data_IF_247220278640
#
_entry.id   IF_247220278640
#
_cell.length_a   1.000
_cell.length_b   1.000
_cell.length_c   1.000
_cell.angle_alpha   90.00
_cell.angle_beta   90.00
_cell.angle_gamma   90.00
#
_symmetry.space_group_name_H-M   'P 1'
#
loop_
_entity.id
_entity.type
_entity.pdbx_description
1 polymer ?
#
# COMPACT_ATOMS: atom_id res chain seq x y z
N UNK A 1 37.15 -2.21 -11.70
CA UNK A 1 36.32 -0.83 -11.36
C UNK A 1 35.00 -0.92 -10.26
N UNK A 2 34.79 -1.07 -8.98
CA UNK A 2 33.56 -1.20 -8.31
C UNK A 2 32.40 -0.33 -8.76
N UNK A 3 31.43 -1.12 -9.42
CA UNK A 3 30.01 -0.09 -9.95
C UNK A 3 29.45 0.59 -8.38
N UNK A 4 29.46 1.79 -8.60
CA UNK A 4 29.25 2.80 -8.16
C UNK A 4 27.46 2.32 -8.24
N UNK A 5 27.05 2.28 -6.54
CA UNK A 5 26.11 2.17 -6.20
C UNK A 5 25.14 3.44 -6.11
N UNK A 6 23.84 3.05 -5.95
CA UNK A 6 23.10 4.50 -6.42
C UNK A 6 22.47 4.85 -4.91
N UNK A 7 22.70 6.24 -5.02
CA UNK A 7 22.23 7.41 -3.54
C UNK A 7 20.73 7.63 -3.81
N UNK A 8 20.21 7.11 -2.85
CA UNK A 8 18.81 7.19 -2.67
C UNK A 8 18.31 7.74 -1.58
N UNK A 9 17.51 8.63 -1.48
CA UNK A 9 16.46 9.61 -0.30
C UNK A 9 15.63 7.95 0.18
N UNK A 10 14.88 8.57 1.51
CA UNK A 10 13.68 8.06 1.59
C UNK A 10 13.87 9.13 2.81
N UNK A 11 12.10 9.66 2.02
CA UNK A 11 11.54 10.81 2.70
C UNK A 11 10.24 9.90 3.86
N UNK A 12 10.31 10.74 5.05
CA UNK A 12 9.59 9.85 5.97
C UNK A 12 9.63 8.30 6.47
N UNK A 13 11.29 8.39 6.47
CA UNK A 13 12.20 7.32 6.46
C UNK A 13 11.63 6.31 8.00
N UNK A 14 10.78 7.22 8.92
CA UNK A 14 10.90 6.62 10.40
C UNK A 14 9.03 6.80 10.63
N UNK A 15 8.40 6.89 9.66
CA UNK A 15 6.97 5.98 8.97
C UNK A 15 7.34 4.80 9.15
N UNK A 16 5.90 3.94 9.22
CA UNK A 16 5.44 2.55 9.06
C UNK A 16 6.41 1.80 7.54
N UNK A 17 5.81 2.62 6.95
CA UNK A 17 6.42 2.25 5.34
C UNK A 17 7.62 2.87 4.69
N UNK A 18 8.06 3.65 5.45
CA UNK A 18 9.72 4.27 5.53
C UNK A 18 10.81 3.36 6.14
N UNK A 19 10.48 2.65 7.51
CA UNK A 19 10.96 1.94 8.14
C UNK A 19 11.19 0.15 6.68
N UNK A 20 10.10 -0.13 6.93
CA UNK A 20 9.86 -1.26 6.12
C UNK A 20 10.27 -1.46 4.67
N UNK A 21 10.10 0.01 3.86
CA UNK A 21 10.67 0.04 2.42
C UNK A 21 12.42 0.28 2.64
N UNK A 22 12.99 0.38 3.68
CA UNK A 22 14.39 -0.01 3.72
C UNK A 22 14.83 -0.60 4.31
N UNK A 23 14.30 -1.83 4.71
CA UNK A 23 14.23 -2.80 5.39
C UNK A 23 13.91 -4.12 4.12
N UNK A 24 13.42 -3.42 3.31
CA UNK A 24 12.97 -4.41 2.05
C UNK A 24 14.34 -3.90 1.02
N UNK A 25 14.29 -2.57 1.12
CA UNK A 25 15.74 -2.34 0.02
C UNK A 25 16.81 -3.20 0.56
N UNK A 26 17.38 -3.26 1.62
CA UNK A 26 18.35 -3.67 2.48
C UNK A 26 18.69 -5.36 1.90
N UNK A 27 17.07 -5.75 1.52
CA UNK A 27 17.34 -7.48 1.17
C UNK A 27 17.07 -7.23 -0.45
N UNK A 28 17.21 -6.23 -0.82
CA UNK A 28 16.89 -6.25 -2.34
C UNK A 28 18.36 -6.47 -3.26
N UNK A 29 18.20 -6.64 -4.54
CA UNK A 29 19.27 -6.74 -5.46
C UNK A 29 19.91 -5.23 -5.64
N UNK A 30 19.17 -4.63 -5.26
CA UNK A 30 19.39 -2.99 -5.82
C UNK A 30 20.53 -2.63 -4.67
N UNK A 31 21.92 -2.04 -5.90
CA UNK A 31 22.92 -1.89 -5.39
C UNK A 31 22.70 -0.43 -5.04
N UNK A 32 22.63 -0.26 -3.11
CA UNK A 32 22.71 1.05 -2.78
C UNK A 32 24.26 1.14 -2.19
N UNK A 33 24.89 2.71 -2.30
CA UNK A 33 25.81 3.27 -2.35
C UNK A 33 25.75 4.04 -1.04
N UNK A 34 24.71 4.60 -0.78
CA UNK A 34 24.30 5.71 0.13
C UNK A 34 22.75 5.70 0.43
N UNK A 35 22.33 5.20 1.16
CA UNK A 35 20.76 5.81 1.91
C UNK A 35 21.00 7.27 2.58
N UNK A 36 19.98 8.06 2.09
CA UNK A 36 19.22 9.42 3.07
C UNK A 36 18.22 9.43 3.80
N UNK A 37 17.80 8.92 4.91
CA UNK A 37 17.26 9.11 5.46
C UNK A 37 16.16 10.28 6.51
N UNK A 38 15.29 10.88 5.83
CA UNK A 38 14.50 12.05 5.91
C UNK A 38 13.58 12.17 6.78
N UNK A 39 13.08 12.76 8.13
CA UNK A 39 11.70 12.99 8.32
C UNK A 39 11.65 14.32 8.88
N UNK A 40 10.92 14.73 9.33
CA UNK A 40 10.01 15.89 10.52
C UNK A 40 11.21 15.69 11.39
N UNK A 41 11.13 16.74 12.25
CA UNK A 41 11.67 17.34 13.45
C UNK A 41 11.01 16.17 14.45
N UNK A 42 10.13 15.95 14.99
CA UNK A 42 9.91 14.70 15.78
C UNK A 42 10.91 13.88 15.63
N UNK A 43 11.54 13.54 14.50
CA UNK A 43 12.38 12.41 14.69
C UNK A 43 13.75 12.96 14.77
N UNK A 44 14.07 13.99 15.41
CA UNK A 44 15.23 14.27 15.58
C UNK A 44 16.22 13.84 16.61
N UNK A 45 17.48 13.39 16.11
CA UNK A 45 18.33 12.38 16.98
C UNK A 45 17.97 10.94 16.49
N UNK A 46 17.01 10.81 16.14
CA UNK A 46 16.66 9.66 15.51
C UNK A 46 17.91 8.50 14.52
N UNK A 47 17.80 7.41 14.20
CA UNK A 47 19.34 6.74 13.45
C UNK A 47 18.21 5.86 12.68
N UNK A 48 18.70 5.56 11.08
CA UNK A 48 18.09 4.59 10.59
C UNK A 48 19.33 3.87 10.54
N UNK A 49 19.11 2.04 10.69
CA UNK A 49 20.37 0.97 10.38
C UNK A 49 20.06 0.87 8.82
N UNK A 50 20.80 0.70 7.77
CA UNK A 50 20.65 -0.20 6.72
C UNK A 50 22.35 -1.02 5.93
N UNK A 51 21.95 -2.28 5.78
CA UNK A 51 23.05 -3.06 6.00
C UNK A 51 23.89 -3.33 7.09
N UNK A 52 24.91 -2.64 7.65
CA UNK A 52 26.02 -2.91 8.76
C UNK A 52 25.79 -1.72 9.31
N UNK A 53 25.60 -0.19 8.67
CA UNK A 53 25.91 0.97 9.00
C UNK A 53 24.56 1.72 9.44
N UNK A 54 24.70 2.80 10.47
CA UNK A 54 23.72 3.50 10.81
C UNK A 54 24.19 5.05 9.92
N UNK A 55 22.94 5.27 9.99
CA UNK A 55 22.69 6.74 9.22
C UNK A 55 21.85 7.53 10.00
N UNK A 56 22.35 8.77 10.41
CA UNK A 56 21.43 10.09 11.18
C UNK A 56 20.13 10.41 10.31
N UNK A 57 18.81 10.50 10.95
CA UNK A 57 17.85 10.93 10.34
C UNK A 57 17.82 12.52 10.50
N UNK A 58 18.01 13.41 8.75
CA UNK A 58 18.00 14.16 8.93
C UNK A 58 16.28 14.50 8.80
N UNK A 59 16.20 15.84 9.48
CA UNK A 59 14.65 16.75 9.95
C UNK A 59 14.69 17.81 8.91
N UNK A 60 16.23 18.54 8.24
CA UNK A 60 15.72 19.74 7.19
C UNK A 60 15.59 18.74 5.74
N UNK A 61 15.02 19.77 4.86
CA UNK A 61 15.17 19.01 3.30
C UNK A 61 16.40 19.44 2.52
N UNK A 62 17.18 18.72 2.06
CA UNK A 62 18.50 18.86 1.89
C UNK A 62 18.39 18.80 0.45
N UNK A 63 19.40 19.27 -0.58
CA UNK A 63 20.04 19.30 -1.65
C UNK A 63 19.98 18.01 -2.34
N UNK A 64 19.07 17.98 -2.83
CA UNK A 64 18.31 17.19 -3.92
C UNK A 64 19.12 16.67 -5.17
N UNK A 65 20.30 17.47 -5.22
CA UNK A 65 21.26 17.23 -6.13
C UNK A 65 21.96 16.13 -5.54
N UNK A 66 22.33 15.37 -7.12
CA UNK A 66 23.46 14.18 -7.09
C UNK A 66 22.80 13.07 -6.04
N UNK A 67 21.16 12.86 -5.74
CA UNK A 67 20.17 11.95 -5.89
C UNK A 67 20.55 11.33 -7.02
N UNK A 68 20.26 9.62 -7.07
CA UNK A 68 20.14 8.96 -8.41
C UNK A 68 18.29 8.77 -7.95
N UNK A 69 17.99 8.49 -7.19
CA UNK A 69 16.19 8.32 -6.83
C UNK A 69 15.96 8.70 -5.58
N UNK A 70 14.92 8.98 -5.20
CA UNK A 70 13.72 8.88 -4.02
C UNK A 70 12.39 8.42 -4.04
N UNK A 71 12.23 8.09 -2.80
CA UNK A 71 11.09 7.58 -2.02
C UNK A 71 10.16 8.65 -1.34
N UNK A 72 8.93 8.45 -1.56
CA UNK A 72 8.08 9.69 -0.96
C UNK A 72 7.09 8.45 0.15
N UNK A 73 7.41 8.59 1.16
CA UNK A 73 6.42 7.86 2.40
C UNK A 73 5.95 8.70 3.64
N UNK A 74 6.40 10.50 3.14
CA UNK A 74 6.13 11.28 4.24
C UNK A 74 5.07 11.28 4.20
N UNK A 75 3.67 12.64 4.92
CA UNK A 75 2.63 12.09 4.88
C UNK A 75 2.47 13.15 3.33
N UNK A 76 0.72 13.03 2.88
CA UNK A 76 0.37 13.61 1.18
C UNK A 76 1.01 15.06 0.80
N UNK A 77 0.89 15.52 2.12
CA UNK A 77 1.60 16.84 1.62
C UNK A 77 2.69 17.69 1.94
N UNK A 78 2.88 16.90 2.68
CA UNK A 78 4.86 16.98 2.85
C UNK A 78 5.34 16.24 1.36
N UNK A 79 5.41 15.06 1.18
CA UNK A 79 5.28 14.28 -0.22
C UNK A 79 5.07 15.08 -1.52
N UNK A 80 3.85 15.68 -1.76
CA UNK A 80 3.38 16.72 -2.81
C UNK A 80 5.06 17.83 -3.18
N UNK A 81 5.16 18.47 -1.76
CA UNK A 81 6.07 19.93 -1.83
C UNK A 81 7.89 19.16 -1.96
N UNK A 82 8.08 17.50 -1.79
CA UNK A 82 9.30 17.19 -2.06
C UNK A 82 9.28 16.47 -3.57
N UNK A 83 8.26 16.20 -4.05
CA UNK A 83 7.76 16.07 -5.65
C UNK A 83 8.20 16.77 -6.41
N UNK A 84 7.28 18.17 -6.00
CA UNK A 84 8.13 19.10 -6.82
C UNK A 84 9.60 19.51 -7.42
N UNK A 85 10.04 19.97 -5.72
CA UNK A 85 11.77 19.94 -5.36
C UNK A 85 12.36 18.79 -6.29
N UNK A 86 12.08 17.41 -6.37
CA UNK A 86 12.51 16.27 -7.08
C UNK A 86 12.09 16.80 -8.49
N UNK A 87 11.14 16.89 -9.28
CA UNK A 87 10.71 17.37 -10.55
C UNK A 87 11.61 18.17 -10.99
N UNK A 88 12.39 19.77 -10.04
CA UNK A 88 12.88 20.57 -10.37
C UNK A 88 14.16 20.39 -10.69
N UNK A 89 14.69 19.36 -9.84
CA UNK A 89 16.43 19.16 -9.59
C UNK A 89 16.27 17.61 -10.55
N UNK A 90 15.58 17.11 -11.31
CA UNK A 90 15.88 16.09 -12.34
C UNK A 90 15.94 14.57 -11.88
N UNK A 91 15.39 14.78 -10.21
CA UNK A 91 15.87 13.05 -9.36
C UNK A 91 14.28 12.38 -10.11
N UNK A 92 14.82 11.24 -10.01
CA UNK A 92 13.49 10.38 -10.41
C UNK A 92 12.95 10.08 -9.10
N UNK A 93 11.60 9.44 -8.79
CA UNK A 93 10.99 8.92 -7.87
C UNK A 93 9.93 7.90 -7.51
N UNK A 94 9.63 7.83 -6.44
CA UNK A 94 8.09 6.88 -6.19
C UNK A 94 7.44 7.56 -5.26
N UNK A 95 6.39 8.09 -5.33
CA UNK A 95 5.00 8.18 -4.68
C UNK A 95 4.50 7.01 -3.88
N UNK A 96 5.03 6.89 -2.77
CA UNK A 96 3.97 5.63 -1.82
C UNK A 96 2.73 6.12 -0.66
N UNK A 97 3.05 7.76 -0.82
CA UNK A 97 2.58 8.39 0.32
C UNK A 97 0.91 8.79 -0.36
N UNK A 98 0.67 8.66 -1.47
CA UNK A 98 -1.24 8.76 -1.98
C UNK A 98 -0.69 10.29 -2.47
N UNK A 99 -0.23 11.05 -2.98
CA UNK A 99 -0.12 12.53 -2.91
C UNK A 99 -0.33 12.27 -4.28
N UNK A 100 0.32 11.85 -5.12
CA UNK A 100 0.25 11.37 -6.47
C UNK A 100 -0.56 10.77 -7.12
N UNK A 101 -1.15 9.53 -6.38
CA UNK A 101 -2.15 8.85 -6.89
C UNK A 101 -3.19 8.94 -7.43
N UNK A 102 -3.60 9.87 -7.58
CA UNK A 102 -5.21 10.35 -8.04
C UNK A 102 -4.48 11.73 -9.21
N UNK A 103 -3.15 11.80 -9.44
CA UNK A 103 -3.03 12.85 -10.41
C UNK A 103 -2.89 12.08 -11.51
N UNK A 104 -3.69 12.43 -13.07
CA UNK A 104 -3.83 12.18 -14.21
C UNK A 104 -2.12 11.96 -14.86
N UNK A 105 -1.28 12.73 -14.60
CA UNK A 105 -0.28 13.00 -15.67
C UNK A 105 0.95 11.97 -14.72
N UNK A 106 0.64 11.66 -13.62
CA UNK A 106 2.08 10.51 -13.10
C UNK A 106 1.26 9.65 -13.30
N UNK A 107 1.86 8.71 -13.57
CA UNK A 107 1.21 7.60 -13.84
C UNK A 107 1.48 6.58 -12.36
N UNK A 108 0.40 5.53 -12.55
CA UNK A 108 0.06 4.72 -11.23
C UNK A 108 0.29 3.22 -11.54
N UNK A 109 1.38 2.66 -11.04
CA UNK A 109 2.09 1.66 -11.59
C UNK A 109 1.85 0.89 -9.88
N UNK A 110 2.03 -0.74 -10.84
CA UNK A 110 2.05 -2.05 -9.87
C UNK A 110 3.40 -2.73 -10.38
N UNK A 111 4.66 -3.23 -10.15
CA UNK A 111 5.66 -3.39 -10.58
C UNK A 111 5.44 -5.07 -11.38
N UNK A 112 4.45 -5.92 -10.93
CA UNK A 112 4.37 -6.89 -11.70
C UNK A 112 3.31 -7.01 -12.59
N UNK A 113 2.48 -5.49 -12.62
CA UNK A 113 1.09 -5.34 -13.73
C UNK A 113 1.87 -5.14 -15.05
N UNK A 114 1.75 -5.43 -16.20
CA UNK A 114 2.12 -4.61 -17.41
C UNK A 114 1.44 -3.06 -17.50
N UNK A 115 1.81 -2.05 -17.80
CA UNK A 115 1.43 -0.72 -17.86
C UNK A 115 1.27 -0.83 -19.47
N UNK A 116 0.22 -0.45 -20.03
CA UNK A 116 -0.71 -0.71 -21.18
C UNK A 116 0.17 0.36 -21.62
N UNK A 117 0.22 1.54 -20.97
CA UNK A 117 0.91 2.92 -21.84
C UNK A 117 2.23 3.32 -21.23
N UNK A 118 3.26 2.13 -20.92
CA UNK A 118 4.90 2.26 -20.85
C UNK A 118 5.30 2.80 -21.87
N UNK A 119 4.94 4.51 -21.82
CA UNK A 119 5.79 4.57 -22.92
C UNK A 119 6.57 5.73 -22.00
N UNK A 120 8.06 5.57 -22.10
CA UNK A 120 9.12 6.62 -21.56
C UNK A 120 9.03 5.71 -19.84
N UNK A 121 10.07 7.00 -19.37
CA UNK A 121 11.05 6.48 -18.25
C UNK A 121 9.88 7.69 -17.43
N UNK A 122 9.31 8.08 -17.12
CA UNK A 122 8.59 9.06 -15.95
C UNK A 122 9.41 9.55 -15.14
N UNK A 123 9.82 10.62 -14.81
CA UNK A 123 10.68 11.35 -13.69
C UNK A 123 10.00 10.70 -12.55
N UNK A 124 8.61 10.83 -12.40
CA UNK A 124 7.87 10.35 -11.36
C UNK A 124 6.45 9.10 -11.30
N UNK A 125 6.84 8.57 -10.50
CA UNK A 125 5.62 7.37 -10.10
C UNK A 125 5.16 7.40 -8.98
N UNK A 126 3.61 7.15 -9.28
CA UNK A 126 2.89 6.70 -7.52
C UNK A 126 2.75 5.10 -7.77
N UNK A 127 2.61 4.95 -6.61
CA UNK A 127 2.24 3.79 -6.35
C UNK A 127 0.25 3.54 -6.02
N UNK A 128 -0.50 2.43 -6.01
CA UNK A 128 -1.75 2.33 -5.44
C UNK A 128 -1.62 2.36 -3.56
N UNK A 129 -2.08 2.90 -3.26
CA UNK A 129 -2.34 2.59 -1.78
C UNK A 129 -3.22 1.90 -1.26
N UNK A 130 -2.56 1.31 0.29
CA UNK A 130 -3.42 0.35 0.69
C UNK A 130 -4.31 -0.65 0.05
N UNK A 131 -5.99 -0.51 -0.01
CA UNK A 131 -6.74 -1.23 -0.33
C UNK A 131 -6.85 -1.47 -2.01
N UNK A 132 -5.92 -0.09 -2.68
CA UNK A 132 -6.18 -0.50 -3.88
C UNK A 132 -5.10 -1.10 -4.86
N UNK A 133 -3.72 -1.32 -4.09
CA UNK A 133 -2.42 -1.96 -4.66
C UNK A 133 -3.34 -3.82 -4.29
N UNK A 134 -3.33 -3.76 -3.40
CA UNK A 134 -4.18 -5.46 -2.86
C UNK A 134 -5.71 -5.97 -4.19
N UNK A 135 -6.14 -5.18 -4.28
CA UNK A 135 -7.80 -5.15 -5.18
C UNK A 135 -7.13 -5.38 -6.44
N UNK A 136 -6.19 -4.64 -6.88
CA UNK A 136 -5.43 -4.53 -8.10
C UNK A 136 -4.99 -5.74 -8.70
N UNK A 137 -3.77 -5.84 -7.94
CA UNK A 137 -3.11 -7.51 -7.97
C UNK A 137 -3.83 -8.58 -7.92
N UNK A 138 -5.08 -8.28 -6.93
CA UNK A 138 -6.16 -10.03 -7.53
C UNK A 138 -6.84 -9.54 -8.70
N UNK A 139 -7.34 -8.39 -8.79
CA UNK A 139 -8.44 -8.38 -9.81
C UNK A 139 -7.88 -8.23 -11.56
N UNK A 140 -6.69 -7.81 -11.27
CA UNK A 140 -5.81 -8.10 -12.91
C UNK A 140 -6.21 -8.94 -13.70
N UNK A 141 -5.79 -10.34 -13.24
CA UNK A 141 -5.48 -11.18 -13.61
C UNK A 141 -7.19 -11.80 -14.32
N UNK A 142 -7.79 -11.58 -13.59
CA UNK A 142 -9.33 -11.79 -13.54
C UNK A 142 -10.09 -11.24 -14.75
N UNK A 143 -9.50 -10.00 -14.54
CA UNK A 143 -9.75 -8.50 -15.72
C UNK A 143 -9.88 -9.56 -17.35
N UNK A 144 -8.30 -10.02 -17.22
CA UNK A 144 -8.06 -10.05 -19.01
C UNK A 144 -8.73 -11.05 -19.11
N UNK A 145 -8.60 -12.12 -18.07
CA UNK A 145 -9.16 -13.23 -18.66
C UNK A 145 -10.76 -13.31 -19.29
N UNK A 146 -11.59 -13.24 -18.26
CA UNK A 146 -13.17 -12.24 -18.10
C UNK A 146 -13.66 -11.55 -18.44
N UNK A 147 -12.76 -10.15 -18.26
CA UNK A 147 -13.37 -8.97 -18.38
C UNK A 147 -14.34 -9.10 -16.77
N UNK A 148 -14.27 -7.69 -16.78
CA UNK A 148 -14.88 -7.33 -15.11
C UNK A 148 -16.13 -6.58 -15.55
N UNK A 149 -17.40 -6.67 -15.12
CA UNK A 149 -18.75 -5.60 -15.15
C UNK A 149 -18.38 -4.83 -13.79
N UNK A 150 -18.07 -5.25 -12.58
CA UNK A 150 -18.26 -4.59 -11.55
C UNK A 150 -18.04 -5.42 -10.30
N UNK A 151 -17.46 -4.75 -9.66
CA UNK A 151 -16.92 -5.06 -8.06
C UNK A 151 -17.85 -4.03 -6.99
N UNK A 152 -17.85 -5.30 -5.82
CA UNK A 152 -17.83 -4.81 -4.55
C UNK A 152 -17.15 -5.25 -3.29
N UNK A 153 -16.32 -4.21 -2.58
CA UNK A 153 -15.31 -4.71 -1.82
C UNK A 153 -15.71 -4.41 -0.71
N UNK A 154 -15.91 -4.87 0.53
CA UNK A 154 -15.76 -4.68 2.02
C UNK A 154 -14.68 -4.78 2.64
N UNK A 155 -13.52 -3.37 3.07
CA UNK A 155 -12.29 -3.49 3.14
C UNK A 155 -12.13 -3.66 4.48
N UNK A 156 -11.57 -4.38 5.13
CA UNK A 156 -11.62 -4.30 7.11
C UNK A 156 -10.25 -3.90 7.16
N UNK A 157 -10.14 -2.47 7.58
CA UNK A 157 -8.86 -1.64 7.69
C UNK A 157 -8.70 -1.66 9.16
N UNK A 158 -7.20 -1.99 9.51
CA UNK A 158 -6.65 -2.54 10.81
C UNK A 158 -6.32 -0.29 11.19
N UNK A 159 -6.19 -0.45 12.77
CA UNK A 159 -5.01 0.43 13.24
C UNK A 159 -3.89 0.97 12.53
N UNK A 160 -3.35 -0.04 11.91
CA UNK A 160 -1.96 0.12 11.26
C UNK A 160 -2.07 0.90 10.03
N UNK A 161 -3.27 1.11 9.03
CA UNK A 161 -3.86 2.35 8.20
C UNK A 161 -3.23 3.49 8.42
N UNK A 162 -2.73 4.06 10.02
CA UNK A 162 -2.79 5.28 10.70
C UNK A 162 -1.46 5.27 10.83
N UNK A 163 -0.79 4.17 10.73
CA UNK A 163 0.73 4.24 10.98
C UNK A 163 0.61 4.06 12.34
N UNK A 164 2.01 4.56 13.00
CA UNK A 164 2.78 3.60 14.59
C UNK A 164 1.09 4.68 15.11
N UNK A 165 0.57 5.93 15.33
CA UNK A 165 -0.46 6.34 16.23
C UNK A 165 -1.56 6.06 15.80
N UNK A 166 -1.89 4.75 14.95
CA UNK A 166 -3.34 4.24 15.00
C UNK A 166 -2.72 3.08 15.84
N UNK A 167 -2.23 2.36 16.00
CA UNK A 167 -1.83 1.18 16.81
C UNK A 167 -1.13 1.80 18.08
N UNK A 168 -1.03 3.01 18.27
CA UNK A 168 -0.75 3.08 20.06
C UNK A 168 -2.52 4.11 20.14
N UNK A 169 -3.31 4.57 19.34
CA UNK A 169 -4.50 5.07 19.82
C UNK A 169 -5.19 3.41 20.58
N UNK A 170 -5.38 2.55 19.51
CA UNK A 170 -6.04 1.27 19.83
C UNK A 170 -5.34 0.53 21.04
N UNK A 171 -4.05 0.59 21.68
CA UNK A 171 -3.51 -0.14 22.66
C UNK A 171 -4.02 1.07 23.64
N UNK A 172 -3.40 2.31 23.85
CA UNK A 172 -4.38 2.74 25.02
C UNK A 172 -5.43 2.85 25.51
N UNK A 173 -6.24 3.01 24.64
CA UNK A 173 -7.56 2.71 24.42
C UNK A 173 -8.28 1.43 25.40
N UNK A 174 -7.84 0.16 24.52
CA UNK A 174 -7.54 -0.93 24.93
C UNK A 174 -7.16 -1.39 26.45
N UNK A 175 -6.17 -0.47 26.78
CA UNK A 175 -5.41 -0.43 28.36
C UNK A 175 -6.47 0.47 29.47
N UNK A 176 -6.94 1.08 28.91
CA UNK A 176 -7.77 2.35 29.57
C UNK A 176 -8.97 1.00 30.38
N UNK A 177 -9.86 0.62 28.84
CA UNK A 177 -11.20 -0.53 29.36
C UNK A 177 -10.53 -1.37 30.30
N UNK A 178 -9.57 -2.02 30.19
CA UNK A 178 -8.97 -3.24 30.60
C UNK A 178 -8.97 -2.73 32.34
N UNK A 179 -8.44 -1.77 32.50
CA UNK A 179 -8.38 -0.94 33.89
C UNK A 179 -9.48 -0.16 34.25
N UNK A 180 -10.53 -0.26 33.42
CA UNK A 180 -12.33 0.41 33.93
C UNK A 180 -11.51 1.65 34.08
N UNK A 181 -10.98 2.75 33.52
CA UNK A 181 -10.05 3.75 33.32
C UNK A 181 -11.08 4.63 31.90
N UNK A 182 -11.47 5.87 32.04
CA UNK A 182 -11.66 6.62 30.78
C UNK A 182 -11.24 6.44 29.96
N UNK A 183 -11.77 5.83 28.62
CA UNK A 183 -10.93 5.71 26.95
C UNK A 183 -10.51 7.25 26.69
N UNK A 184 -9.20 6.92 26.74
CA UNK A 184 -8.71 8.97 26.22
C UNK A 184 -9.60 9.75 24.74
N UNK A 185 -9.54 10.81 24.96
CA UNK A 185 -10.34 11.60 23.65
C UNK A 185 -9.52 10.97 22.77
N UNK A 186 -10.00 10.60 21.36
CA UNK A 186 -9.63 10.19 20.03
C UNK A 186 -8.81 11.05 19.23
N UNK A 187 -7.14 11.20 19.05
CA UNK A 187 -6.76 12.10 17.94
C UNK A 187 -6.42 11.52 16.68
N UNK A 188 -6.51 10.79 16.67
CA UNK A 188 -6.26 9.74 15.25
C UNK A 188 -7.56 9.45 14.39
N UNK A 189 -8.75 9.01 15.44
CA UNK A 189 -10.15 8.70 14.46
C UNK A 189 -10.43 9.93 15.19
N UNK A 190 -12.40 9.73 14.39
CA UNK A 190 -12.96 10.04 15.05
C UNK A 190 -13.81 9.71 16.24
N UNK A 191 -13.77 8.88 16.32
CA UNK A 191 -14.25 8.13 17.60
C UNK A 191 -13.27 6.72 18.17
N UNK A 192 -13.19 5.90 18.70
CA UNK A 192 -12.60 4.97 20.02
C UNK A 192 -12.36 3.89 19.12
N UNK A 193 -11.56 2.97 18.58
CA UNK A 193 -11.56 1.88 18.10
C UNK A 193 -11.83 0.52 18.88
N UNK A 194 -11.32 1.04 20.03
CA UNK A 194 -10.73 -0.16 21.08
C UNK A 194 -12.38 -1.19 20.79
N UNK A 195 -12.49 -2.00 20.53
CA UNK A 195 -13.74 -3.45 20.70
C UNK A 195 -14.92 -2.88 20.19
N UNK A 196 -14.43 -1.69 19.22
CA UNK A 196 -15.48 -1.24 18.21
C UNK A 196 -15.49 -1.63 17.08
N UNK A 197 -16.21 -1.51 15.99
CA UNK A 197 -15.71 -1.68 14.24
C UNK A 197 -17.24 -0.81 13.71
N UNK A 198 -16.75 -0.34 12.25
CA UNK A 198 -18.05 0.44 11.75
C UNK A 198 -16.77 0.92 10.76
N UNK A 199 -18.09 1.50 9.62
CA UNK A 199 -17.75 2.07 8.90
C UNK A 199 -17.61 3.52 8.52
N UNK A 200 -17.32 3.95 7.51
CA UNK A 200 -17.19 5.83 7.61
C UNK A 200 -16.16 6.48 8.30
N UNK A 201 -15.42 5.78 9.25
CA UNK A 201 -14.53 6.43 10.01
C UNK A 201 -13.71 7.36 9.68
N UNK A 202 -13.81 8.77 9.96
CA UNK A 202 -12.65 9.76 9.12
C UNK A 202 -11.63 9.55 10.68
N UNK A 203 -10.23 9.87 9.17
CA UNK A 203 -9.31 10.23 10.10
C UNK A 203 -8.99 12.14 10.15
N UNK A 204 -8.71 12.16 11.33
CA UNK A 204 -8.66 13.44 11.80
C UNK A 204 -7.28 13.91 11.89
N UNK A 205 -5.81 13.51 11.81
CA UNK A 205 -4.48 13.47 11.27
C UNK A 205 -4.16 13.87 10.27
N UNK A 206 -5.52 13.60 9.23
CA UNK A 206 -4.95 13.97 7.93
C UNK A 206 -5.72 14.92 7.71
N UNK A 207 -6.11 15.68 8.13
CA UNK A 207 -6.88 16.73 7.62
C UNK A 207 -8.49 16.32 7.14
N UNK A 208 -8.73 15.17 7.00
CA UNK A 208 -9.95 14.75 6.93
C UNK A 208 -10.74 14.74 5.89
N UNK A 209 -10.52 15.09 4.32
CA UNK A 209 -11.76 15.57 3.40
C UNK A 209 -11.73 14.58 2.44
N UNK A 210 -10.63 13.67 2.49
CA UNK A 210 -10.56 12.94 1.29
C UNK A 210 -11.10 11.72 1.59
N UNK A 211 -12.24 11.12 0.70
CA UNK A 211 -13.22 9.93 0.81
C UNK A 211 -12.65 8.74 0.73
N UNK A 212 -11.92 8.01 1.67
CA UNK A 212 -11.26 6.66 1.42
C UNK A 212 -11.41 6.02 0.19
N UNK A 213 -12.64 5.52 0.32
CA UNK A 213 -13.61 4.96 -0.71
C UNK A 213 -13.52 5.17 -2.04
N UNK A 214 -13.25 6.23 -2.08
CA UNK A 214 -13.96 7.37 -3.52
C UNK A 214 -12.44 7.11 -4.13
N UNK A 215 -11.44 7.05 -3.20
CA UNK A 215 -9.94 6.96 -3.93
C UNK A 215 -9.52 6.00 -4.20
N UNK A 216 -9.94 5.51 -3.35
CA UNK A 216 -9.68 3.74 -3.33
C UNK A 216 -10.18 3.42 -5.59
N UNK A 217 -11.37 3.54 -5.16
CA UNK A 217 -12.28 3.25 -6.63
C UNK A 217 -11.63 3.90 -7.59
N UNK A 218 -10.97 5.69 -7.49
CA UNK A 218 -10.50 6.43 -8.36
C UNK A 218 -9.10 5.64 -8.92
N UNK A 219 -8.96 4.78 -8.13
CA UNK A 219 -7.34 4.53 -8.28
C UNK A 219 -6.76 2.81 -9.14
N UNK A 220 -8.70 2.39 -8.41
CA UNK A 220 -8.70 1.35 -9.38
C UNK A 220 -9.52 1.15 -11.13
N UNK A 221 -10.19 2.14 -10.98
CA UNK A 221 -10.52 3.04 -12.30
C UNK A 221 -9.31 3.19 -13.22
N UNK A 222 -8.16 3.69 -13.23
CA UNK A 222 -6.96 4.31 -13.54
C UNK A 222 -6.03 2.68 -13.64
N UNK A 223 -6.67 1.74 -12.96
CA UNK A 223 -5.22 0.80 -13.12
C UNK A 223 -6.28 -0.27 -14.08
N UNK A 224 -7.17 -0.71 -13.60
CA UNK A 224 -8.31 -1.99 -14.67
C UNK A 224 -9.32 -0.96 -15.60
N UNK A 225 -9.40 -0.17 -15.64
CA UNK A 225 -10.63 0.63 -16.32
C UNK A 225 -11.79 1.46 -16.02
N UNK A 226 -11.84 2.77 -16.49
CA UNK A 226 -13.14 3.13 -15.94
C UNK A 226 -14.40 2.89 -16.95
N UNK A 227 -14.44 1.53 -17.60
CA UNK A 227 -15.58 0.88 -17.58
C UNK A 227 -16.23 -0.15 -16.67
N UNK A 228 -15.66 -0.31 -15.36
CA UNK A 228 -15.62 -0.97 -14.47
C UNK A 228 -16.10 -0.30 -13.31
N UNK A 229 -17.61 -0.71 -12.90
CA UNK A 229 -17.70 -0.09 -11.15
C UNK A 229 -17.69 -0.84 -10.18
N UNK A 230 -16.80 0.06 -9.06
CA UNK A 230 -16.40 -0.32 -8.10
C UNK A 230 -17.31 0.55 -6.65
N UNK A 231 -17.41 -0.23 -5.90
CA UNK A 231 -18.15 -0.35 -4.96
C UNK A 231 -17.43 -0.64 -3.58
N UNK A 232 -17.21 0.11 -2.90
CA UNK A 232 -15.92 0.26 -1.99
C UNK A 232 -17.18 0.83 -0.69
N UNK A 233 -16.37 -0.13 0.34
CA UNK A 233 -17.31 0.24 1.60
C UNK A 233 -15.89 -0.45 3.01
N UNK A 234 -15.61 1.01 3.62
CA UNK A 234 -14.32 0.59 4.43
C UNK A 234 -14.83 0.90 6.46
N UNK A 235 -14.10 -0.52 6.83
CA UNK A 235 -15.15 -0.65 7.82
C UNK A 235 -13.56 -0.75 8.73
N UNK A 236 -13.89 0.20 9.53
CA UNK A 236 -12.31 0.46 11.02
C UNK A 236 -12.35 -0.95 11.62
N UNK A 237 -11.79 -1.92 11.74
CA UNK A 237 -11.28 -3.03 12.84
C UNK A 237 -10.69 -2.53 13.71
N UNK A 238 -10.78 -3.30 15.12
CA UNK A 238 -10.66 -3.00 16.14
C UNK A 238 -8.55 -4.23 16.03
N UNK A 239 -8.60 -4.20 15.09
CA UNK A 239 -7.12 -5.13 14.75
C UNK A 239 -5.84 -4.04 15.05
N UNK A 240 -4.90 -4.46 15.36
CA UNK A 240 -3.12 -3.81 15.45
C UNK A 240 -2.76 -3.64 13.51
N UNK A 241 -2.82 -4.73 12.94
CA UNK A 241 -2.16 -4.96 11.62
C UNK A 241 -2.66 -5.63 10.89
N UNK A 242 -2.70 -5.33 9.29
CA UNK A 242 -3.39 -5.98 8.44
C UNK A 242 -4.31 -5.23 7.73
N UNK A 243 -4.85 -6.04 6.36
CA UNK A 243 -5.62 -5.51 5.80
C UNK A 243 -6.75 -6.90 5.30
N UNK A 244 -8.11 -6.78 5.65
CA UNK A 244 -8.65 -7.58 4.84
C UNK A 244 -9.62 -7.44 3.86
N UNK A 245 -10.09 -8.32 3.07
CA UNK A 245 -11.38 -8.00 2.19
C UNK A 245 -12.36 -8.72 1.83
N UNK A 246 -13.41 -8.79 1.92
CA UNK A 246 -14.41 -9.46 1.74
C UNK A 246 -14.63 -8.86 0.10
N UNK A 247 -14.41 -9.66 -0.78
CA UNK A 247 -14.51 -9.20 -2.30
C UNK A 247 -15.69 -9.99 -3.16
N UNK A 248 -16.41 -9.22 -4.41
CA UNK A 248 -17.43 -10.08 -4.65
C UNK A 248 -17.02 -9.38 -6.12
N UNK A 249 -16.71 -10.15 -7.24
CA UNK A 249 -16.34 -9.31 -8.29
C UNK A 249 -17.67 -10.08 -9.41
N UNK A 250 -18.39 -9.37 -10.64
CA UNK A 250 -19.02 -9.72 -11.06
C UNK A 250 -18.09 -9.95 -12.83
N UNK A 251 -18.08 -10.78 -13.50
CA UNK A 251 -17.34 -11.28 -14.73
C UNK A 251 -18.55 -11.02 -16.17
N UNK A 252 -17.44 -10.44 -16.94
CA UNK A 252 -18.54 -10.68 -18.57
C UNK A 252 -18.66 -11.74 -19.36
N UNK A 253 -17.33 -12.60 -18.76
CA UNK A 253 -17.72 -14.02 -19.30
C UNK A 253 -17.74 -14.98 -18.09
N UNK A 254 -18.24 -16.08 -18.34
CA UNK A 254 -18.03 -17.36 -17.44
C UNK A 254 -16.83 -17.71 -17.09
N UNK A 255 -16.44 -17.38 -15.84
CA UNK A 255 -15.07 -17.53 -14.98
C UNK A 255 -15.41 -18.80 -14.27
N UNK A 256 -15.21 -20.10 -14.09
CA UNK A 256 -15.31 -21.21 -13.30
C UNK A 256 -14.36 -21.09 -11.88
N UNK A 257 -14.58 -21.37 -10.89
CA UNK A 257 -14.00 -21.60 -9.83
C UNK A 257 -12.63 -21.37 -9.89
N UNK A 258 -12.76 -23.11 -10.35
CA UNK A 258 -10.93 -23.80 -10.50
C UNK A 258 -9.99 -23.25 -11.80
N UNK A 259 -11.25 -22.38 -12.45
CA UNK A 259 -9.72 -21.80 -13.18
C UNK A 259 -9.66 -20.12 -12.78
N UNK A 260 -10.22 -20.08 -12.43
CA UNK A 260 -10.01 -18.64 -11.34
C UNK A 260 -8.55 -18.86 -10.70
N UNK A 261 -9.23 -19.74 -9.69
CA UNK A 261 -7.91 -19.95 -8.43
C UNK A 261 -6.41 -20.54 -9.43
N UNK A 262 -6.44 -21.24 -10.14
CA UNK A 262 -5.39 -21.43 -11.47
C UNK A 262 -4.75 -20.08 -11.91
N UNK A 263 -5.40 -19.15 -11.90
CA UNK A 263 -5.06 -17.64 -12.37
C UNK A 263 -4.25 -17.02 -11.10
N UNK A 264 -4.84 -17.36 -10.23
CA UNK A 264 -4.47 -16.58 -9.07
C UNK A 264 -3.25 -17.42 -8.39
N UNK A 265 -3.17 -18.59 -8.43
CA UNK A 265 -1.94 -19.12 -8.05
C UNK A 265 -0.92 -19.46 -9.17
N UNK A 266 -0.72 -18.78 -10.53
CA UNK A 266 0.60 -17.79 -11.19
C UNK A 266 0.38 -16.52 -10.77
N UNK A 267 -0.63 -15.72 -10.30
CA UNK A 267 -0.44 -14.36 -10.38
C UNK A 267 1.15 -13.63 -10.00
N UNK A 268 1.64 -13.32 -10.39
CA UNK A 268 2.71 -12.61 -9.11
C UNK A 268 1.96 -11.51 -8.03
N UNK A 269 2.76 -11.53 -6.75
CA UNK A 269 1.80 -10.68 -5.82
C UNK A 269 0.74 -11.46 -5.49
N UNK A 270 0.47 -12.51 -5.72
CA UNK A 270 -0.76 -13.08 -4.90
C UNK A 270 0.12 -14.40 -4.12
N UNK A 271 -0.27 -14.91 -3.13
CA UNK A 271 -0.17 -16.36 -2.45
C UNK A 271 -1.58 -16.47 -2.60
N UNK A 272 -1.93 -18.17 -3.14
CA UNK A 272 -3.38 -18.67 -3.18
C UNK A 272 -3.38 -19.87 -2.38
N UNK A 273 -4.27 -19.60 -1.23
CA UNK A 273 -4.38 -20.14 0.18
C UNK A 273 -4.77 -21.31 0.07
N UNK A 274 -4.55 -22.70 -0.03
CA UNK A 274 -5.50 -24.25 -0.03
C UNK A 274 -6.94 -24.06 0.38
N UNK A 275 -7.44 -25.11 -0.29
CA UNK A 275 -8.99 -24.69 -0.54
C UNK A 275 -9.37 -25.33 0.79
N UNK A 276 -8.65 -26.83 1.30
CA UNK A 276 -9.50 -27.39 2.75
C UNK A 276 -9.13 -26.88 4.07
N UNK A 277 -8.38 -25.37 3.95
CA UNK A 277 -7.92 -25.07 4.97
C UNK A 277 -9.17 -23.65 5.17
N UNK A 278 -8.85 -23.14 6.52
CA UNK A 278 -9.84 -21.99 7.12
C UNK A 278 -9.13 -20.84 6.11
N UNK A 279 -9.74 -19.62 5.78
CA UNK A 279 -9.44 -18.88 5.15
C UNK A 279 -8.11 -18.04 5.83
N UNK A 280 -7.46 -17.55 4.77
CA UNK A 280 -5.96 -16.75 5.62
C UNK A 280 -6.19 -15.38 6.50
N UNK A 281 -5.54 -15.15 7.99
CA UNK A 281 -6.29 -14.22 8.64
C UNK A 281 -5.69 -12.77 8.24
N UNK A 282 -5.53 -12.07 9.03
CA UNK A 282 -4.63 -11.01 9.00
C UNK A 282 -3.43 -11.08 9.62
N UNK A 283 -3.17 -11.71 10.36
CA UNK A 283 -2.25 -12.50 11.53
C UNK A 283 -1.45 -12.96 10.12
N UNK A 284 -1.58 -13.79 10.06
CA UNK A 284 -1.03 -14.71 8.83
C UNK A 284 -0.63 -14.10 7.52
N UNK A 285 -0.97 -12.65 7.01
CA UNK A 285 -0.37 -12.09 6.18
C UNK A 285 0.73 -10.75 6.71
N UNK A 286 0.34 -11.00 8.13
CA UNK A 286 1.76 -10.03 8.58
C UNK A 286 3.13 -9.88 8.37
N UNK A 287 3.94 -9.15 8.04
CA UNK A 287 4.95 -9.08 7.15
C UNK A 287 5.61 -9.51 6.18
N UNK A 288 4.62 -9.80 5.34
CA UNK A 288 4.25 -10.29 3.66
C UNK A 288 3.87 -9.63 2.94
N UNK A 289 4.97 -9.31 1.77
CA UNK A 289 4.76 -8.71 0.51
C UNK A 289 3.79 -9.08 -0.42
N UNK A 290 3.07 -10.00 -0.13
CA UNK A 290 2.01 -10.98 -1.14
C UNK A 290 0.56 -10.69 -0.40
N UNK A 291 -0.67 -11.03 -1.28
CA UNK A 291 -1.88 -10.67 -1.16
C UNK A 291 -2.02 -12.05 -0.95
N UNK A 292 -2.53 -12.57 -0.19
CA UNK A 292 -3.35 -13.55 0.50
C UNK A 292 -4.52 -14.15 -0.16
N UNK A 293 -4.65 -14.92 -1.13
CA UNK A 293 -6.16 -15.00 -1.38
C UNK A 293 -6.82 -16.40 -0.50
N UNK A 294 -8.05 -16.55 -0.20
CA UNK A 294 -8.66 -17.40 0.31
C UNK A 294 -10.18 -17.68 0.23
N UNK A 295 -10.87 -18.77 0.76
CA UNK A 295 -12.20 -18.73 0.71
C UNK A 295 -12.70 -18.63 -0.49
N UNK A 296 -12.61 -19.20 -1.64
CA UNK A 296 -12.79 -18.74 -3.00
C UNK A 296 -14.36 -19.11 -3.20
N UNK A 297 -15.02 -18.81 -3.94
CA UNK A 297 -16.52 -19.60 -4.27
C UNK A 297 -17.53 -18.71 -5.33
N UNK A 298 -18.46 -19.04 -5.55
CA UNK A 298 -19.10 -18.61 -6.56
C UNK A 298 -19.78 -17.94 -5.61
N UNK A 299 -20.79 -16.76 -6.31
CA UNK A 299 -21.78 -15.83 -5.73
C UNK A 299 -22.39 -15.38 -6.63
N UNK A 300 -23.47 -16.13 -6.22
CA UNK A 300 -24.82 -16.86 -6.75
C UNK A 300 -25.89 -15.20 -7.22
N UNK A 301 -25.91 -14.50 -5.95
CA UNK A 301 -26.20 -13.26 -6.43
C UNK A 301 -25.89 -12.45 -7.30
N UNK A 302 -24.92 -12.62 -8.07
CA UNK A 302 -24.76 -11.54 -9.12
C UNK A 302 -24.29 -12.48 -10.43
N UNK A 303 -24.67 -11.98 -11.91
CA UNK A 303 -24.32 -13.12 -12.96
C UNK A 303 -22.62 -13.11 -13.17
N UNK A 304 -22.35 -14.59 -13.62
CA UNK A 304 -21.12 -14.61 -13.03
C UNK A 304 -20.53 -14.22 -12.30
N UNK A 305 -20.89 -14.26 -11.05
CA UNK A 305 -20.01 -14.08 -10.15
C UNK A 305 -19.16 -14.42 -9.01
N UNK A 306 -17.82 -14.00 -8.65
CA UNK A 306 -16.83 -14.77 -7.52
C UNK A 306 -16.71 -13.98 -6.40
N UNK A 307 -16.93 -15.31 -5.35
CA UNK A 307 -16.66 -14.09 -4.04
C UNK A 307 -15.15 -14.91 -3.44
N UNK A 308 -14.20 -13.91 -3.53
CA UNK A 308 -13.09 -14.22 -2.58
C UNK A 308 -12.51 -13.48 -1.35
N UNK A 309 -12.00 -14.19 -0.56
CA UNK A 309 -10.98 -13.04 0.62
C UNK A 309 -10.12 -12.95 0.64
N UNK A 310 -9.66 -11.69 0.93
CA UNK A 310 -8.16 -11.20 0.73
C UNK A 310 -7.46 -11.00 2.19
N UNK A 311 -6.45 -11.24 2.24
CA UNK A 311 -5.77 -10.76 3.85
C UNK A 311 -4.30 -10.31 3.01
N UNK A 312 -3.84 -9.65 3.73
CA UNK A 312 -2.49 -8.61 3.42
C UNK A 312 -2.14 -7.87 4.37
N UNK A 313 -0.60 -7.40 4.38
CA UNK A 313 -0.20 -6.67 4.85
C UNK A 313 0.06 -5.23 4.56
N UNK A 314 -0.68 -4.25 4.21
CA UNK A 314 -0.33 -3.22 3.42
C UNK A 314 0.92 -2.48 3.51
N UNK A 315 1.62 -2.31 4.32
CA UNK A 315 2.84 -1.84 4.41
C UNK A 315 4.17 -2.54 4.01
N UNK A 316 4.16 -3.93 4.46
CA UNK A 316 5.01 -4.90 3.25
C UNK A 316 4.43 -4.94 1.44
N UNK A 317 3.66 -4.81 1.89
CA UNK A 317 3.13 -5.13 0.03
C UNK A 317 3.43 -3.56 -0.65
N UNK A 318 3.62 -2.13 -0.07
CA UNK A 318 3.79 -1.31 -0.47
C UNK A 318 5.31 -1.07 -0.71
N UNK A 319 5.95 -1.65 0.19
CA UNK A 319 7.14 -1.81 0.20
C UNK A 319 7.71 -2.68 -0.52
N UNK A 320 7.42 -3.69 -0.87
CA UNK A 320 7.86 -4.47 -1.86
C UNK A 320 7.60 -4.12 -3.36
N UNK A 321 6.03 -3.72 -3.31
CA UNK A 321 5.75 -3.18 -4.70
C UNK A 321 6.88 -2.20 -5.45
N UNK A 322 7.39 -0.91 -4.61
CA UNK A 322 8.26 0.24 -4.82
C UNK A 322 9.55 0.11 -4.65
N UNK A 323 9.99 -1.28 -3.89
CA UNK A 323 11.27 -1.80 -4.54
C UNK A 323 12.03 -2.39 -5.84
N UNK A 324 10.44 -3.38 -5.86
CA UNK A 324 10.47 -4.01 -7.18
C UNK A 324 10.71 -2.70 -8.84
N UNK A 325 9.53 -2.03 -8.03
CA UNK A 325 9.36 -0.58 -9.37
C UNK A 325 10.99 -0.07 -9.09
N UNK A 326 11.74 0.23 -8.01
CA UNK A 326 12.95 1.10 -8.09
C UNK A 326 14.06 0.12 -9.09
N UNK A 327 14.05 -1.47 -9.04
CA UNK A 327 15.05 -1.99 -9.26
C UNK A 327 14.69 -2.05 -10.81
N UNK A 328 13.91 -2.51 -11.28
CA UNK A 328 12.67 -1.95 -12.66
C UNK A 328 13.51 -0.81 -13.26
N UNK A 329 13.61 0.68 -12.93
CA UNK A 329 13.38 2.14 -13.34
C UNK A 329 15.47 1.68 -13.20
N UNK A 330 15.86 1.02 -12.20
CA UNK A 330 17.54 1.36 -12.33
C UNK A 330 18.18 0.52 -12.91
N UNK A 331 17.93 -0.53 -13.82
CA UNK A 331 18.06 -1.10 -14.35
C UNK A 331 19.27 -2.13 -13.87
N UNK A 332 18.38 -3.30 -12.86
CA UNK A 332 19.39 -4.05 -12.54
C UNK A 332 18.26 -4.93 -13.14
N UNK A 333 18.08 -6.00 -14.04
CA UNK A 333 17.76 -7.33 -14.61
C UNK A 333 18.43 -8.93 -13.66
#
# INVERSE_FOLDING_TARGET
>A
MAEAGHRIAVFGATGAIGVELIETLSASSLRVAQILPIATGNSEGADVEFHDAIYPVETELPSLRGLDFIFLCAPPMASLVVAREALRAEVPGIDLSGALATTPEVPLRIAHLADPNAGGSPPMVATPTGPALALATVLRPLAERAGINGVQATVLDSASSAGVRGTESLMSESIALFNQQDVPEPTVYSRPIAFDCGPGMKRQDIGGELDREEQTAAMLARLLGDDIGFGITMVQVPTFLGLGVVLHVSTREPLEIEEARALLAKADGVDLWPDDAEGPSLRAAAGRGEVLVGHTGSDPSLGNGLRLWLATDPVCLAAANAVRLAEARLGIV
#
